data_IF_729376344316
#
_entry.id   IF_729376344316
#
_cell.length_a   1.000
_cell.length_b   1.000
_cell.length_c   1.000
_cell.angle_alpha   90.00
_cell.angle_beta   90.00
_cell.angle_gamma   90.00
#
_symmetry.space_group_name_H-M   'P 1'
#
loop_
_entity.id
_entity.type
_entity.pdbx_description
1 polymer ?
#
# COMPACT_ATOMS: atom_id res chain seq x y z
N UNK A 1 21.45 -24.07 -11.39
CA UNK A 1 21.06 -23.62 -9.93
C UNK A 1 21.42 -22.79 -9.63
N UNK A 2 20.76 -21.82 -9.29
CA UNK A 2 21.56 -20.31 -8.44
C UNK A 2 21.51 -20.37 -6.74
N UNK A 3 22.49 -19.43 -6.22
CA UNK A 3 22.92 -19.22 -4.76
C UNK A 3 22.11 -18.08 -3.97
N UNK A 4 21.71 -18.49 -3.05
CA UNK A 4 21.05 -17.19 -2.13
C UNK A 4 22.13 -16.15 -1.68
N UNK A 5 21.82 -14.92 -1.55
CA UNK A 5 22.67 -14.46 -0.91
C UNK A 5 21.82 -12.86 -0.39
N UNK A 6 22.55 -12.24 0.62
CA UNK A 6 21.39 -10.89 1.25
C UNK A 6 22.33 -9.71 0.57
N UNK A 7 21.41 -8.63 0.35
CA UNK A 7 21.77 -7.84 -0.52
C UNK A 7 20.76 -6.73 0.46
N UNK A 8 21.82 -5.76 0.89
CA UNK A 8 21.59 -4.85 1.88
C UNK A 8 20.86 -3.49 1.23
N UNK A 9 19.37 -3.10 1.56
CA UNK A 9 19.06 -1.89 0.90
C UNK A 9 19.12 -0.85 1.77
N UNK A 10 20.03 0.12 2.35
CA UNK A 10 19.77 0.87 3.73
C UNK A 10 19.48 0.30 4.68
N UNK A 11 18.37 0.49 5.28
CA UNK A 11 17.61 -0.36 6.28
C UNK A 11 17.23 -1.80 6.00
N UNK A 12 16.97 -2.16 4.93
CA UNK A 12 16.46 -2.99 4.54
C UNK A 12 17.39 -4.57 4.02
N UNK A 13 16.93 -5.38 4.57
CA UNK A 13 17.85 -6.45 3.52
C UNK A 13 16.90 -7.57 2.97
N UNK A 14 17.31 -7.92 1.66
CA UNK A 14 16.17 -8.53 0.56
C UNK A 14 17.58 -9.94 0.39
N UNK A 15 16.99 -10.94 0.38
CA UNK A 15 17.20 -11.97 -0.43
C UNK A 15 17.47 -12.11 -1.86
N UNK A 16 18.33 -12.13 -2.59
CA UNK A 16 18.59 -12.08 -4.24
C UNK A 16 19.01 -13.35 -4.62
N UNK A 17 18.93 -14.14 -5.88
CA UNK A 17 19.73 -15.37 -6.36
C UNK A 17 19.94 -14.77 -7.66
N UNK A 18 21.41 -15.53 -7.37
CA UNK A 18 22.20 -15.54 -8.90
C UNK A 18 22.20 -16.49 -9.68
N UNK A 19 22.36 -16.62 -10.96
CA UNK A 19 22.27 -17.40 -11.88
C UNK A 19 23.28 -17.06 -13.31
N UNK A 20 24.23 -18.10 -12.70
CA UNK A 20 25.06 -18.55 -13.48
C UNK A 20 24.94 -19.12 -14.68
N UNK A 21 25.46 -19.03 -15.65
CA UNK A 21 24.96 -20.08 -17.05
C UNK A 21 26.39 -19.79 -17.84
N UNK A 22 27.12 -20.95 -18.18
CA UNK A 22 28.48 -21.19 -19.13
C UNK A 22 27.59 -20.99 -20.96
N UNK A 23 26.80 -21.00 -20.88
CA UNK A 23 25.76 -21.31 -22.59
C UNK A 23 25.43 -19.90 -22.24
N UNK A 24 25.97 -18.93 -21.78
CA UNK A 24 26.50 -17.50 -22.08
C UNK A 24 27.52 -17.19 -23.32
N UNK A 25 28.72 -17.99 -23.13
CA UNK A 25 30.29 -17.69 -23.63
C UNK A 25 29.64 -18.11 -25.35
N UNK A 26 28.77 -18.89 -25.71
CA UNK A 26 29.21 -19.43 -27.17
C UNK A 26 28.02 -18.93 -27.54
N UNK A 27 27.02 -17.72 -27.22
CA UNK A 27 26.59 -16.94 -27.68
C UNK A 27 27.25 -15.63 -28.93
N UNK A 28 26.23 -15.72 -30.31
CA UNK A 28 26.95 -15.20 -30.55
C UNK A 28 26.79 -13.38 -30.35
N UNK A 29 25.38 -13.20 -29.42
CA UNK A 29 25.43 -12.14 -29.15
C UNK A 29 25.87 -11.33 -27.89
N UNK A 30 26.91 -11.87 -27.47
CA UNK A 30 27.89 -12.48 -26.09
C UNK A 30 28.67 -10.72 -25.83
N UNK A 31 29.21 -10.46 -26.75
CA UNK A 31 29.95 -8.78 -26.85
C UNK A 31 28.61 -8.03 -26.46
N UNK A 32 27.62 -7.96 -27.30
CA UNK A 32 26.72 -6.84 -27.34
C UNK A 32 25.59 -7.07 -25.69
N UNK A 33 25.53 -8.18 -25.13
CA UNK A 33 24.60 -8.33 -23.97
C UNK A 33 25.62 -8.37 -22.92
N UNK A 34 26.74 -8.74 -22.88
CA UNK A 34 27.66 -8.28 -21.32
C UNK A 34 29.23 -8.37 -21.40
N UNK A 35 29.54 -7.66 -21.14
CA UNK A 35 31.26 -7.21 -20.84
C UNK A 35 31.65 -8.29 -19.47
N UNK A 36 31.03 -9.31 -19.00
CA UNK A 36 31.49 -10.28 -18.01
C UNK A 36 32.34 -11.92 -18.56
N UNK A 37 33.41 -11.22 -18.83
CA UNK A 37 33.92 -12.20 -19.37
C UNK A 37 33.79 -14.04 -18.42
N UNK A 38 32.57 -13.91 -17.80
CA UNK A 38 32.44 -15.53 -17.09
C UNK A 38 30.63 -15.27 -18.00
N UNK A 39 30.32 -14.80 -18.58
CA UNK A 39 29.20 -14.92 -18.87
C UNK A 39 27.79 -14.57 -17.98
N UNK A 40 26.78 -13.74 -18.33
CA UNK A 40 25.72 -12.72 -18.22
C UNK A 40 25.09 -13.32 -16.42
N UNK A 41 25.36 -12.41 -15.48
CA UNK A 41 24.72 -12.65 -14.20
C UNK A 41 23.38 -12.17 -14.09
N UNK A 42 22.36 -12.97 -13.66
CA UNK A 42 21.40 -12.89 -13.91
C UNK A 42 20.65 -12.55 -12.65
N UNK A 43 20.05 -11.43 -11.99
CA UNK A 43 19.63 -11.61 -10.26
C UNK A 43 18.34 -11.78 -10.45
N UNK A 44 17.61 -12.39 -9.64
CA UNK A 44 16.16 -12.42 -8.81
C UNK A 44 15.76 -11.96 -7.46
N UNK A 45 15.16 -11.24 -7.15
CA UNK A 45 14.44 -10.99 -5.57
C UNK A 45 14.00 -12.64 -5.31
N UNK A 46 13.71 -12.46 -4.31
CA UNK A 46 12.76 -13.76 -3.84
C UNK A 46 11.52 -13.80 -3.85
N UNK A 47 10.92 -12.49 -4.08
CA UNK A 47 9.68 -12.02 -4.81
C UNK A 47 9.19 -11.35 -6.33
N UNK A 48 10.34 -12.04 -7.17
CA UNK A 48 10.33 -12.53 -8.56
C UNK A 48 9.01 -13.08 -8.97
N UNK A 49 8.71 -14.42 -8.32
CA UNK A 49 7.41 -14.84 -8.93
C UNK A 49 6.28 -13.91 -8.58
N UNK A 50 6.07 -13.42 -7.29
CA UNK A 50 5.26 -12.41 -7.11
C UNK A 50 4.96 -11.11 -8.19
N UNK A 51 6.11 -10.44 -8.97
CA UNK A 51 6.37 -9.37 -9.69
C UNK A 51 5.85 -10.26 -10.97
N UNK A 52 5.94 -11.40 -11.62
CA UNK A 52 5.68 -12.10 -12.31
C UNK A 52 4.14 -12.27 -12.68
N UNK A 53 3.54 -12.73 -11.42
CA UNK A 53 2.28 -13.10 -11.34
C UNK A 53 1.17 -11.76 -11.45
N UNK A 54 2.20 -10.58 -10.56
CA UNK A 54 1.31 -9.40 -10.87
C UNK A 54 1.68 -8.13 -12.14
N UNK A 55 2.83 -8.85 -12.92
CA UNK A 55 2.70 -8.63 -14.63
C UNK A 55 1.56 -9.27 -15.31
N UNK A 56 1.58 -10.38 -15.26
CA UNK A 56 0.20 -11.14 -15.93
C UNK A 56 -0.92 -10.78 -15.67
N UNK A 57 -1.14 -10.23 -14.32
CA UNK A 57 -2.58 -9.85 -13.60
C UNK A 57 -2.93 -8.40 -14.30
N UNK A 58 -1.67 -7.84 -14.77
CA UNK A 58 -1.74 -6.28 -15.06
C UNK A 58 -2.24 -6.58 -16.99
N UNK A 59 -1.37 -7.49 -17.24
CA UNK A 59 -1.39 -7.12 -18.68
C UNK A 59 -3.21 -7.98 -19.36
N UNK A 60 -3.31 -8.80 -18.31
CA UNK A 60 -4.66 -9.13 -18.45
C UNK A 60 -6.28 -8.58 -18.25
N UNK A 61 -5.72 -7.22 -17.55
CA UNK A 61 -6.58 -6.44 -17.29
C UNK A 61 -6.47 -4.85 -17.75
N UNK A 62 -4.86 -5.01 -18.42
CA UNK A 62 -4.68 -3.74 -19.40
C UNK A 62 -5.44 -2.04 -19.20
N UNK A 63 -6.45 -2.40 -19.60
CA UNK A 63 -7.59 -0.99 -20.12
C UNK A 63 -7.74 -1.06 -18.28
N UNK A 64 -8.45 -1.39 -17.68
CA UNK A 64 -8.67 -1.35 -16.13
C UNK A 64 -7.70 -0.49 -15.41
N UNK A 65 -5.66 -1.00 -15.57
CA UNK A 65 -5.11 -0.61 -14.96
C UNK A 65 -4.56 0.87 -15.65
N UNK A 66 -4.81 1.02 -17.32
CA UNK A 66 -4.97 2.09 -17.84
C UNK A 66 -5.65 3.24 -17.43
N UNK A 67 -7.14 2.87 -17.12
CA UNK A 67 -7.94 4.11 -16.88
C UNK A 67 -7.80 4.09 -15.35
N UNK A 68 -7.40 3.53 -14.73
CA UNK A 68 -6.78 3.67 -13.09
C UNK A 68 -5.66 5.02 -13.12
N UNK A 69 -4.70 4.19 -13.74
CA UNK A 69 -3.11 5.29 -13.80
C UNK A 69 -3.75 7.01 -14.31
N UNK A 70 -4.78 7.12 -15.33
CA UNK A 70 -5.15 8.29 -15.57
C UNK A 70 -6.48 9.22 -14.74
N UNK A 71 -6.52 8.44 -13.66
CA UNK A 71 -7.59 8.97 -12.87
C UNK A 71 -6.91 9.61 -11.36
N UNK A 72 -5.51 8.74 -11.24
CA UNK A 72 -5.10 8.45 -9.69
C UNK A 72 -3.70 9.86 -10.10
N UNK A 73 -3.11 9.74 -11.21
CA UNK A 73 -1.97 10.43 -11.27
C UNK A 73 -2.10 11.53 -11.55
N UNK A 74 -2.81 12.06 -11.98
CA UNK A 74 -3.34 13.65 -12.06
C UNK A 74 -3.51 13.68 -10.75
N UNK A 75 -4.90 13.83 -9.91
CA UNK A 75 -5.15 13.86 -8.49
C UNK A 75 -3.37 13.87 -7.53
N UNK A 76 -2.84 12.70 -7.72
CA UNK A 76 -1.38 12.98 -7.01
C UNK A 76 -0.63 14.02 -7.45
N UNK A 77 -0.54 14.30 -8.72
CA UNK A 77 0.74 15.73 -9.45
C UNK A 77 -0.32 16.93 -8.99
N UNK A 78 -1.42 17.08 -8.83
CA UNK A 78 -2.25 18.40 -8.32
C UNK A 78 -1.48 18.34 -6.46
N UNK A 79 -1.68 17.25 -5.73
CA UNK A 79 -1.28 17.51 -4.51
C UNK A 79 -0.08 17.42 -3.91
N UNK A 80 0.58 16.77 -4.91
CA UNK A 80 2.31 17.07 -4.57
C UNK A 80 2.80 18.54 -5.19
N UNK A 81 2.49 18.84 -6.49
CA UNK A 81 3.02 19.92 -7.10
C UNK A 81 2.54 21.15 -6.73
N UNK A 82 1.21 21.45 -6.40
CA UNK A 82 -0.09 22.74 -6.46
C UNK A 82 0.05 23.08 -4.82
N UNK A 83 -0.48 21.93 -4.34
CA UNK A 83 -0.43 21.73 -2.80
C UNK A 83 0.82 21.60 -1.36
N UNK A 84 2.03 21.46 -2.53
CA UNK A 84 3.33 21.38 -1.43
C UNK A 84 3.43 20.31 -0.70
N UNK A 85 2.51 19.44 -0.42
CA UNK A 85 2.60 17.90 -0.16
C UNK A 85 3.75 16.90 -0.64
N UNK A 86 5.27 17.38 -0.81
CA UNK A 86 5.91 16.17 -0.89
C UNK A 86 6.45 15.67 0.24
N UNK A 87 6.52 15.63 1.16
CA UNK A 87 6.36 15.20 2.49
C UNK A 87 6.12 15.29 3.24
N UNK A 88 5.25 13.49 4.25
CA UNK A 88 4.23 13.99 5.37
C UNK A 88 5.01 14.06 6.16
N UNK A 89 4.40 15.03 7.26
CA UNK A 89 5.08 15.76 8.12
C UNK A 89 5.27 14.88 9.72
N UNK A 90 4.36 14.11 9.81
CA UNK A 90 4.40 13.21 11.42
C UNK A 90 4.62 11.81 10.38
N UNK A 91 6.16 11.76 11.16
CA UNK A 91 6.64 10.30 10.36
C UNK A 91 6.78 9.40 11.37
N UNK A 92 6.27 10.06 12.87
CA UNK A 92 7.02 9.09 13.97
C UNK A 92 6.09 7.44 13.96
N UNK A 93 5.18 7.30 13.79
CA UNK A 93 4.73 5.91 13.58
C UNK A 93 4.05 5.86 11.72
N UNK A 94 3.70 4.48 11.44
CA UNK A 94 3.44 4.49 10.15
C UNK A 94 1.28 5.28 10.58
N UNK A 95 0.75 4.84 11.42
CA UNK A 95 -0.24 5.43 11.84
C UNK A 95 -0.58 7.23 11.89
N UNK A 96 0.64 7.44 12.51
CA UNK A 96 0.44 9.28 11.68
C UNK A 96 0.60 9.31 10.39
N UNK A 97 1.79 8.84 9.91
CA UNK A 97 2.07 9.16 8.34
C UNK A 97 0.44 8.68 7.51
N UNK A 98 -0.17 7.88 7.96
CA UNK A 98 -1.43 7.49 7.38
C UNK A 98 -2.53 8.41 7.65
N UNK A 99 -2.25 9.28 8.64
CA UNK A 99 -3.57 9.96 9.11
C UNK A 99 -3.10 11.29 8.40
N UNK A 100 -1.93 12.13 7.79
CA UNK A 100 -1.85 13.25 7.01
C UNK A 100 -2.19 12.61 5.60
N UNK A 101 -1.81 11.65 5.39
CA UNK A 101 -1.78 11.10 3.67
C UNK A 101 -3.67 11.49 3.37
N UNK A 102 -4.42 10.32 4.23
CA UNK A 102 -5.71 10.50 4.61
C UNK A 102 -6.45 11.74 4.49
N UNK A 103 -6.02 12.76 5.36
CA UNK A 103 -6.17 14.09 5.79
C UNK A 103 -6.61 15.13 4.43
N UNK A 104 -5.34 14.48 3.37
CA UNK A 104 -4.91 15.51 2.27
C UNK A 104 -5.80 14.73 1.20
N UNK A 105 -5.49 13.40 0.89
CA UNK A 105 -6.99 12.77 0.25
C UNK A 105 -8.61 12.94 0.59
N UNK A 106 -8.45 13.27 1.39
CA UNK A 106 -10.19 13.47 1.79
C UNK A 106 -10.43 14.76 1.80
N UNK A 107 -9.51 15.96 2.01
CA UNK A 107 -9.44 17.60 1.60
C UNK A 107 -10.14 17.49 -0.15
N UNK A 108 -8.73 17.23 -0.81
CA UNK A 108 -8.57 16.90 -2.45
C UNK A 108 -9.99 16.29 -3.26
N UNK A 109 -10.47 15.53 -2.26
CA UNK A 109 -12.32 14.81 -2.51
C UNK A 109 -13.24 15.82 -2.31
N UNK A 110 -12.79 15.99 -1.08
CA UNK A 110 -14.74 16.95 -0.86
C UNK A 110 -14.13 18.52 -1.71
N UNK A 111 -12.91 19.25 -1.72
CA UNK A 111 -12.53 20.05 -3.28
C UNK A 111 -13.12 19.89 -4.46
N UNK A 112 -12.88 18.73 -5.00
CA UNK A 112 -13.36 18.01 -5.94
C UNK A 112 -15.05 17.98 -6.19
N UNK A 113 -15.64 17.22 -5.44
CA UNK A 113 -17.29 17.25 -5.05
C UNK A 113 -17.56 18.65 -5.25
N UNK A 114 -17.20 19.21 -4.55
CA UNK A 114 -17.71 21.15 -4.77
C UNK A 114 -17.52 21.50 -5.62
N UNK A 115 -16.65 21.22 -6.38
CA UNK A 115 -16.28 21.93 -7.79
C UNK A 115 -17.30 21.30 -9.03
N UNK A 116 -17.88 20.07 -9.03
CA UNK A 116 -18.20 18.96 -9.60
C UNK A 116 -19.81 19.18 -9.88
N UNK A 117 -20.30 19.18 -8.48
CA UNK A 117 -21.66 18.79 -7.94
C UNK A 117 -22.13 20.57 -7.54
N UNK A 118 -23.23 20.77 -8.28
CA UNK A 118 -24.37 21.71 -8.12
C UNK A 118 -24.27 21.82 -6.52
N UNK A 119 -24.30 23.39 -6.46
CA UNK A 119 -24.49 24.05 -4.82
C UNK A 119 -26.20 23.53 -4.40
N UNK A 120 -26.91 23.76 -5.57
CA UNK A 120 -28.33 23.50 -4.61
C UNK A 120 -28.77 21.92 -4.49
N UNK A 121 -27.91 21.17 -5.63
CA UNK A 121 -28.13 19.43 -5.84
C UNK A 121 -27.07 18.89 -4.14
N UNK A 122 -25.53 19.67 -4.17
CA UNK A 122 -25.17 19.33 -2.78
C UNK A 122 -26.03 19.68 -1.60
N UNK A 123 -26.88 20.47 -1.44
CA UNK A 123 -27.64 21.33 -0.57
C UNK A 123 -28.89 19.91 -0.36
N UNK A 124 -28.90 19.53 -1.07
CA UNK A 124 -30.39 18.60 -1.63
C UNK A 124 -30.26 17.09 -0.63
N UNK A 125 -28.62 17.01 -0.97
CA UNK A 125 -28.17 15.23 -0.44
C UNK A 125 -27.74 15.96 0.84
N UNK A 126 -27.64 16.80 1.15
CA UNK A 126 -26.96 16.71 2.76
C UNK A 126 -27.79 17.08 3.52
N UNK A 127 -29.22 17.46 3.16
CA UNK A 127 -31.03 17.92 4.20
C UNK A 127 -31.04 15.91 4.21
N UNK A 128 -31.01 15.28 3.03
CA UNK A 128 -31.74 14.31 2.79
C UNK A 128 -30.64 13.34 4.08
N UNK A 129 -29.05 13.30 3.91
CA UNK A 129 -28.26 12.58 4.78
C UNK A 129 -28.91 12.98 6.21
N UNK A 130 -28.92 14.15 6.17
CA UNK A 130 -29.19 14.96 7.74
C UNK A 130 -30.42 14.11 8.22
N UNK A 131 -31.41 14.42 7.51
CA UNK A 131 -32.68 13.72 8.06
C UNK A 131 -32.64 12.35 7.97
N UNK A 132 -32.23 11.45 7.33
CA UNK A 132 -31.89 9.69 7.26
C UNK A 132 -30.99 9.79 8.56
N UNK A 133 -29.94 10.51 9.38
CA UNK A 133 -29.44 10.41 10.08
C UNK A 133 -30.18 10.71 11.49
N UNK A 134 -30.88 11.45 11.42
CA UNK A 134 -31.84 12.21 12.65
C UNK A 134 -32.42 10.41 12.87
N UNK A 135 -33.54 10.44 11.52
CA UNK A 135 -34.25 8.90 12.14
C UNK A 135 -33.33 8.13 12.52
N UNK A 136 -32.22 7.72 12.02
CA UNK A 136 -31.89 6.39 12.68
C UNK A 136 -31.07 6.65 13.36
N UNK A 137 -30.56 7.77 14.43
CA UNK A 137 -29.42 8.22 14.97
C UNK A 137 -29.37 7.37 16.41
N UNK A 138 -30.79 6.95 17.12
CA UNK A 138 -31.20 6.17 18.56
C UNK A 138 -30.45 4.73 17.90
N UNK A 139 -30.85 4.17 16.78
CA UNK A 139 -30.21 2.84 16.48
C UNK A 139 -28.75 2.66 15.87
N UNK A 140 -28.27 3.85 15.40
CA UNK A 140 -27.06 3.94 15.39
C UNK A 140 -25.74 4.22 16.66
N UNK A 141 -26.71 5.02 17.06
CA UNK A 141 -26.18 4.74 19.01
C UNK A 141 -26.08 3.21 19.54
N UNK A 142 -26.87 3.00 19.18
CA UNK A 142 -27.29 1.18 20.44
C UNK A 142 -26.21 0.63 19.24
N UNK A 143 -26.37 0.33 18.06
CA UNK A 143 -25.14 -0.45 17.45
C UNK A 143 -23.77 -0.06 17.20
N UNK A 144 -23.36 1.31 17.53
CA UNK A 144 -21.87 1.42 18.24
C UNK A 144 -21.57 1.24 19.05
N UNK A 145 -22.91 0.96 20.20
CA UNK A 145 -22.48 0.45 21.64
C UNK A 145 -22.62 -0.66 21.54
N UNK A 146 -22.89 -1.30 21.19
CA UNK A 146 -22.94 -3.16 20.52
C UNK A 146 -21.41 -3.36 20.01
N UNK A 147 -21.00 -2.57 19.03
CA UNK A 147 -19.74 -2.68 18.08
C UNK A 147 -18.61 -2.60 19.33
N UNK A 148 -18.79 -1.39 19.98
CA UNK A 148 -17.69 -1.06 21.16
C UNK A 148 -17.56 -1.47 21.91
N UNK A 149 -18.79 -2.50 22.62
CA UNK A 149 -18.85 -3.54 23.50
C UNK A 149 -17.66 -4.89 23.37
N UNK A 150 -18.23 -5.11 21.81
CA UNK A 150 -17.47 -6.27 21.04
C UNK A 150 -16.33 -6.42 20.72
N UNK A 151 -15.92 -4.85 20.41
CA UNK A 151 -14.30 -4.71 20.29
C UNK A 151 -13.71 -4.82 21.75
N UNK A 152 -14.76 -3.92 22.79
CA UNK A 152 -13.95 -4.20 24.09
C UNK A 152 -13.65 -5.44 24.79
N UNK A 153 -14.83 -6.36 24.45
CA UNK A 153 -14.87 -7.75 25.04
C UNK A 153 -13.73 -8.16 24.23
N UNK A 154 -13.44 -8.44 22.74
CA UNK A 154 -12.17 -9.08 22.38
C UNK A 154 -11.26 -8.57 22.71
N UNK A 155 -10.11 -7.10 22.88
CA UNK A 155 -9.45 -6.38 23.14
C UNK A 155 -9.26 -7.09 24.78
N UNK A 156 -10.16 -7.52 25.56
CA UNK A 156 -10.48 -7.65 27.18
C UNK A 156 -10.03 -9.39 27.21
N UNK A 157 -10.17 -9.67 26.31
CA UNK A 157 -9.85 -11.48 26.12
C UNK A 157 -8.84 -11.91 25.28
N UNK A 158 -8.17 -10.48 24.64
CA UNK A 158 -6.80 -10.46 24.01
C UNK A 158 -6.00 -9.99 24.73
N UNK A 159 -6.28 -9.33 26.21
CA UNK A 159 -5.15 -8.80 26.81
C UNK A 159 -4.87 -9.32 28.43
N UNK A 160 -6.27 -10.37 28.64
CA UNK A 160 -5.99 -11.51 29.53
C UNK A 160 -5.16 -12.99 29.25
N UNK A 161 -5.13 -12.93 27.70
CA UNK A 161 -4.02 -14.16 27.62
C UNK A 161 -2.92 -13.76 27.78
N UNK A 162 -2.39 -12.22 27.42
CA UNK A 162 -0.66 -12.46 27.57
C UNK A 162 -0.52 -12.55 28.64
N UNK A 163 -1.38 -12.33 29.99
CA UNK A 163 -0.77 -12.35 31.63
C UNK A 163 -0.67 -13.35 31.84
N UNK A 164 -0.75 -15.07 31.29
CA UNK A 164 -0.35 -16.03 31.45
C UNK A 164 1.02 -16.53 30.74
N UNK A 165 1.82 -16.01 30.38
CA UNK A 165 3.30 -16.43 30.09
C UNK A 165 4.36 -15.47 29.56
N UNK A 166 4.67 -15.11 31.00
CA UNK A 166 6.03 -14.64 30.78
C UNK A 166 7.16 -16.31 31.34
N UNK A 167 8.21 -15.87 29.80
CA UNK A 167 9.39 -16.45 29.96
C UNK A 167 9.86 -17.53 28.55
N UNK A 168 10.15 -16.33 27.74
CA UNK A 168 11.52 -16.86 27.26
C UNK A 168 11.93 -15.89 26.08
N UNK A 169 12.94 -14.96 26.44
CA UNK A 169 13.72 -14.05 25.69
C UNK A 169 14.84 -15.22 24.92
N UNK A 170 15.02 -15.21 23.63
CA UNK A 170 15.88 -15.27 22.59
C UNK A 170 16.17 -15.05 21.58
N UNK A 171 16.98 -13.75 21.25
CA UNK A 171 17.43 -12.85 19.95
C UNK A 171 17.88 -14.54 19.38
N UNK A 172 17.35 -14.78 17.72
CA UNK A 172 18.04 -15.24 16.91
C UNK A 172 18.27 -14.80 15.89
N UNK A 173 19.29 -14.28 15.25
CA UNK A 173 19.68 -14.13 13.89
C UNK A 173 19.10 -13.30 13.18
#
# INVERSE_FOLDING_TARGET
MGNWYSKKNGKSVTQMKHYKTCACLSCELFKKCTKNARGRLIERSQHADLIYQNKVRIENNYEIYRRRQAIVEHPYGVIKRQWDFYYIMTKKSIKHASADVGLIFTAYNLKRIFNLVDLNMLKMYLKRTAMFYWLNKTHLKAFYAVVNFEINVSVFFKSRNYCSGNGLYLPQN
#
